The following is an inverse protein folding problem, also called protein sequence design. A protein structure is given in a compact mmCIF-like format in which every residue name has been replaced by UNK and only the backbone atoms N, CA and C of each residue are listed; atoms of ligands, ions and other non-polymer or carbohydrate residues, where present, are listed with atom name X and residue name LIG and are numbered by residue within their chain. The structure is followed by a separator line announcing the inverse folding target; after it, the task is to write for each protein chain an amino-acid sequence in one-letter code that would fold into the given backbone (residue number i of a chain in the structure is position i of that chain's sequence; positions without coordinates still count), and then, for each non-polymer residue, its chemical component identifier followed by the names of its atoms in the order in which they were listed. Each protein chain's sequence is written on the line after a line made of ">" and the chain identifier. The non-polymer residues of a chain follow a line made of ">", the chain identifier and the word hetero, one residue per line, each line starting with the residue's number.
data_IF_642944247240
#
_entry.id   IF_642944247240
#
_cell.length_a   1.000
_cell.length_b   1.000
_cell.length_c   1.000
_cell.angle_alpha   90.00
_cell.angle_beta   90.00
_cell.angle_gamma   90.00
#
_symmetry.space_group_name_H-M   'P 1'
#
loop_
_entity.id
_entity.type
_entity.pdbx_description
1 polymer ?
#
# COMPACT_ATOMS: atom_id res chain seq x y z
N UNK A 1 -13.89 4.80 11.29
CA UNK A 1 -12.76 3.45 9.72
C UNK A 1 -12.86 2.24 10.61
N UNK A 2 -13.19 0.84 9.45
CA UNK A 2 -12.79 -0.28 10.27
C UNK A 2 -12.02 -1.03 9.91
N UNK A 3 -10.38 -0.38 9.46
CA UNK A 3 -9.49 -0.97 9.60
C UNK A 3 -8.28 -1.73 10.66
N UNK A 4 -8.49 -1.06 11.97
CA UNK A 4 -8.23 -1.80 12.84
C UNK A 4 -7.83 -3.41 13.03
N UNK A 5 -9.49 -4.18 12.34
CA UNK A 5 -9.04 -5.68 12.36
C UNK A 5 -7.78 -6.23 11.24
N UNK A 6 -7.54 -5.41 10.74
CA UNK A 6 -6.67 -5.64 9.33
C UNK A 6 -5.04 -5.63 10.23
N UNK A 7 -4.75 -3.98 10.73
CA UNK A 7 -3.91 -3.78 11.17
C UNK A 7 -3.17 -4.78 12.49
N UNK A 8 -4.32 -5.53 13.50
CA UNK A 8 -4.35 -6.41 14.62
C UNK A 8 -4.03 -7.86 13.72
N UNK A 9 -4.32 -8.13 12.38
CA UNK A 9 -4.05 -9.15 11.69
C UNK A 9 -2.86 -9.80 11.03
N UNK A 10 -2.43 -8.15 10.88
CA UNK A 10 -1.05 -8.12 10.63
C UNK A 10 0.22 -7.97 11.80
N UNK A 11 -0.11 -7.66 13.00
CA UNK A 11 0.72 -7.77 13.97
C UNK A 11 0.85 -8.95 14.64
N UNK A 12 -0.28 -9.66 14.10
CA UNK A 12 -0.11 -11.07 15.08
C UNK A 12 0.47 -12.20 13.74
N UNK A 13 0.34 -11.94 12.31
CA UNK A 13 1.17 -12.35 11.42
C UNK A 13 2.85 -12.44 11.24
N UNK A 14 3.28 -11.13 12.73
CA UNK A 14 4.57 -10.63 12.48
C UNK A 14 5.54 -11.92 13.20
N UNK A 15 6.38 -12.81 12.55
CA UNK A 15 6.83 -13.59 12.83
C UNK A 15 8.69 -13.79 12.12
N UNK A 16 9.53 -14.19 13.07
CA UNK A 16 10.56 -14.56 12.36
C UNK A 16 10.48 -15.76 11.78
N UNK A 17 11.27 -15.47 10.09
CA UNK A 17 11.19 -16.04 8.95
C UNK A 17 11.99 -17.15 9.49
N UNK A 18 11.24 -18.25 8.88
CA UNK A 18 12.38 -19.83 9.06
C UNK A 18 13.73 -19.94 7.78
N UNK A 19 14.07 -20.72 8.65
CA UNK A 19 15.51 -20.96 7.33
C UNK A 19 16.62 -20.27 7.78
N UNK A 20 17.41 -20.15 6.89
CA UNK A 20 18.58 -19.42 6.46
C UNK A 20 18.30 -18.21 6.02
N UNK A 21 16.95 -17.66 5.44
CA UNK A 21 16.42 -16.23 5.08
C UNK A 21 16.73 -15.22 6.25
N UNK A 22 16.51 -15.50 7.42
CA UNK A 22 16.91 -14.64 8.67
C UNK A 22 18.02 -14.25 8.49
N UNK A 23 19.10 -15.10 8.58
CA UNK A 23 20.94 -14.28 8.11
C UNK A 23 20.61 -13.60 7.31
N UNK A 24 19.86 -13.46 6.44
CA UNK A 24 20.22 -12.81 5.05
C UNK A 24 19.67 -11.13 5.60
N UNK A 25 19.74 -10.49 6.29
CA UNK A 25 18.67 -9.33 6.42
C UNK A 25 17.41 -9.37 6.65
N UNK A 26 17.02 -10.50 6.17
CA UNK A 26 15.35 -10.55 5.80
C UNK A 26 14.66 -11.63 7.26
N UNK A 27 15.27 -11.20 8.45
CA UNK A 27 14.81 -11.89 9.89
C UNK A 27 13.14 -11.88 10.19
N UNK A 28 12.48 -10.86 9.66
CA UNK A 28 10.90 -10.90 9.89
C UNK A 28 10.55 -11.35 8.83
N UNK A 29 8.80 -11.68 8.76
CA UNK A 29 7.76 -12.10 8.35
C UNK A 29 6.53 -11.48 8.73
N UNK A 30 6.04 -10.48 7.87
CA UNK A 30 4.55 -10.31 8.03
C UNK A 30 3.63 -9.98 6.94
N UNK A 31 2.40 -10.43 7.07
CA UNK A 31 1.60 -9.78 6.18
C UNK A 31 1.01 -8.51 5.61
N UNK A 32 1.19 -8.52 4.37
CA UNK A 32 0.52 -6.88 3.87
C UNK A 32 -0.64 -6.56 4.37
N UNK A 33 -1.14 -5.51 5.24
CA UNK A 33 -1.91 -4.37 5.50
C UNK A 33 -2.52 -4.23 4.88
N UNK A 34 -3.10 -2.53 5.27
CA UNK A 34 -3.46 -1.64 4.45
C UNK A 34 -2.56 -0.82 3.56
N UNK A 35 -3.28 -0.50 2.21
CA UNK A 35 -2.45 0.36 1.84
C UNK A 35 -3.07 2.34 1.84
N UNK A 36 -2.34 3.06 2.16
CA UNK A 36 -2.82 4.81 1.84
C UNK A 36 -2.35 5.44 0.65
N UNK A 37 -2.98 5.49 -0.24
CA UNK A 37 -2.87 6.65 -1.25
C UNK A 37 -3.14 7.91 -1.08
N UNK A 38 -1.94 8.61 -0.75
CA UNK A 38 -1.83 10.32 -1.06
C UNK A 38 -1.52 11.04 -2.00
N UNK A 39 -1.65 11.95 -2.23
CA UNK A 39 -1.26 12.95 -3.05
C UNK A 39 -0.13 14.04 -2.88
N UNK A 40 0.00 14.38 -1.54
CA UNK A 40 0.92 14.98 -1.20
C UNK A 40 1.50 14.71 0.19
N UNK A 41 2.79 14.40 0.89
CA UNK A 41 3.67 13.88 1.81
C UNK A 41 3.52 14.87 3.03
N UNK A 42 2.34 15.15 3.41
CA UNK A 42 1.84 16.27 4.82
C UNK A 42 2.86 15.70 6.09
N UNK A 43 3.62 14.95 6.29
CA UNK A 43 4.40 13.90 7.36
C UNK A 43 3.51 12.39 7.51
N UNK A 44 2.73 12.67 6.36
CA UNK A 44 1.45 11.52 6.81
C UNK A 44 2.41 10.04 6.49
N UNK A 45 3.96 9.91 5.76
CA UNK A 45 4.07 8.84 5.73
C UNK A 45 5.30 8.35 7.08
N UNK A 46 5.80 9.42 7.56
CA UNK A 46 6.15 9.48 8.99
C UNK A 46 5.66 8.85 10.03
N UNK A 47 4.17 9.67 9.58
CA UNK A 47 3.11 9.15 10.71
C UNK A 47 2.73 7.79 10.56
N UNK A 48 2.91 7.46 9.76
CA UNK A 48 2.64 5.66 9.54
C UNK A 48 3.55 4.99 9.58
N UNK A 49 4.87 5.58 9.21
CA UNK A 49 6.10 4.29 9.29
C UNK A 49 6.36 2.97 10.50
N UNK A 50 5.58 3.64 11.93
CA UNK A 50 5.85 3.39 13.10
C UNK A 50 4.67 1.88 13.17
N UNK A 51 3.46 2.04 12.31
CA UNK A 51 2.68 1.21 12.38
C UNK A 51 3.22 -0.25 11.32
N UNK A 52 2.77 -1.58 12.21
CA UNK A 52 3.09 -2.72 11.12
C UNK A 52 2.06 -3.13 9.95
N UNK A 53 3.17 -3.16 8.61
CA UNK A 53 2.15 -3.29 7.56
C UNK A 53 1.07 -2.47 7.16
N UNK A 54 1.24 -1.45 7.40
CA UNK A 54 1.00 -0.03 6.62
C UNK A 54 1.64 0.41 6.07
N UNK A 55 0.97 0.75 4.23
CA UNK A 55 2.12 1.18 3.54
C UNK A 55 1.59 2.64 3.07
N UNK A 56 2.09 3.70 2.98
CA UNK A 56 2.08 4.60 2.20
C UNK A 56 2.51 5.31 1.27
N UNK A 57 1.69 5.32 -0.35
CA UNK A 57 2.22 5.49 -1.44
C UNK A 57 1.88 7.02 -2.26
N UNK A 58 2.03 7.48 -2.79
CA UNK A 58 2.06 8.59 -3.52
C UNK A 58 1.14 8.35 -5.09
N UNK A 59 -0.15 8.96 -5.38
CA UNK A 59 -0.77 8.36 -6.56
C UNK A 59 0.21 8.05 -7.82
N UNK A 60 1.35 9.08 -7.98
CA UNK A 60 1.99 8.92 -9.01
C UNK A 60 2.65 8.07 -8.88
N UNK A 61 3.68 7.12 -7.62
CA UNK A 61 4.23 6.30 -7.28
C UNK A 61 3.15 4.69 -7.39
N UNK A 62 1.90 4.61 -7.27
CA UNK A 62 1.42 3.39 -7.09
C UNK A 62 1.88 2.72 -8.26
N UNK A 63 1.78 1.50 -7.74
CA UNK A 63 2.35 0.16 -8.98
C UNK A 63 1.66 -0.85 -8.35
N UNK A 64 1.64 -2.00 -9.79
CA UNK A 64 0.81 -3.27 -9.40
C UNK A 64 0.97 -4.48 -8.10
N UNK A 65 2.56 -4.10 -7.64
CA UNK A 65 2.71 -4.80 -6.70
C UNK A 65 2.35 -4.60 -5.52
N UNK A 66 2.14 -3.13 -5.36
CA UNK A 66 1.32 -2.38 -3.70
C UNK A 66 0.35 -3.02 -3.56
N UNK A 67 -1.07 -2.87 -5.02
CA UNK A 67 -1.73 -2.99 -5.25
C UNK A 67 -2.25 -4.88 -5.23
N UNK A 68 -1.07 -5.23 -5.37
CA UNK A 68 -1.70 -6.90 -5.31
C UNK A 68 -0.54 -7.59 -5.15
N UNK A 69 -0.17 -7.62 -3.68
CA UNK A 69 0.98 -7.97 -3.07
C UNK A 69 1.42 -9.61 -3.49
N UNK A 70 2.08 -10.43 -3.84
CA UNK A 70 1.83 -11.66 -3.69
C UNK A 70 1.50 -11.91 -5.30
N UNK A 71 0.56 -11.66 -6.10
CA UNK A 71 0.30 -11.55 -7.41
C UNK A 71 -1.40 -11.86 -6.69
N UNK A 72 -1.78 -11.04 -5.96
CA UNK A 72 -3.24 -11.61 -5.30
C UNK A 72 -3.64 -10.10 -5.83
N UNK A 73 -4.55 -9.48 -6.04
CA UNK A 73 -6.03 -8.77 -6.18
C UNK A 73 -6.33 -8.42 -5.05
N UNK A 74 -6.88 -7.25 -4.54
CA UNK A 74 -7.85 -6.45 -3.40
C UNK A 74 -6.97 -6.42 -2.17
N UNK A 75 -6.17 -5.56 -2.70
CA UNK A 75 -5.47 -5.22 -1.38
C UNK A 75 -6.25 -3.98 -0.25
N UNK A 76 -6.25 -4.11 0.98
CA UNK A 76 -7.33 -2.95 1.58
C UNK A 76 -6.74 -2.13 0.96
N UNK A 77 -6.91 -0.81 0.02
CA UNK A 77 -6.55 0.37 -0.27
C UNK A 77 -7.36 2.07 0.26
N UNK A 78 -6.93 2.73 1.45
CA UNK A 78 -7.82 3.96 1.21
C UNK A 78 -6.86 4.82 0.76
N UNK A 79 -8.16 5.78 0.10
CA UNK A 79 -7.60 7.14 -0.49
C UNK A 79 -8.28 8.41 0.00
N UNK A 80 -7.49 9.22 -0.35
CA UNK A 80 -7.59 10.67 0.37
C UNK A 80 -8.40 11.47 -0.92
N UNK A 81 -9.42 12.14 -0.59
CA UNK A 81 -10.19 12.54 -1.45
C UNK A 81 -9.32 13.44 -2.59
N UNK A 82 -7.83 13.75 -2.30
CA UNK A 82 -7.12 14.73 -3.37
C UNK A 82 -6.40 13.83 -4.01
N UNK A 83 -5.79 12.40 -3.73
CA UNK A 83 -5.68 11.25 -4.14
C UNK A 83 -6.26 10.51 -5.33
N UNK A 84 -7.83 10.82 -4.97
CA UNK A 84 -8.72 10.16 -6.35
C UNK A 84 -9.25 11.13 -7.16
N UNK A 85 -9.26 12.71 -7.00
CA UNK A 85 -9.22 13.73 -8.19
C UNK A 85 -7.87 13.75 -8.84
N UNK A 86 -6.81 13.23 -8.26
CA UNK A 86 -5.70 13.22 -9.00
C UNK A 86 -5.73 12.21 -9.94
N UNK A 87 -6.11 11.09 -9.84
CA UNK A 87 -5.96 9.71 -9.86
C UNK A 87 -7.73 9.96 -11.62
N UNK A 88 -8.39 10.84 -11.39
CA UNK A 88 -8.82 10.77 -12.76
C UNK A 88 -8.67 12.10 -13.49
N UNK A 89 -7.30 12.43 -13.19
CA UNK A 89 -6.81 14.16 -13.77
C UNK A 89 -5.59 12.81 -14.64
N UNK A 90 -4.98 11.78 -13.78
CA UNK A 90 -3.67 11.16 -14.62
C UNK A 90 -4.69 9.56 -15.66
N UNK A 91 -5.93 9.32 -15.44
CA UNK A 91 -6.55 7.98 -15.74
C UNK A 91 -7.67 8.60 -16.77
N UNK A 92 -8.91 9.84 -16.21
CA UNK A 92 -10.11 9.81 -16.83
C UNK A 92 -10.36 10.51 -17.76
N UNK A 93 -8.78 11.07 -18.19
CA UNK A 93 -8.79 11.68 -20.04
C UNK A 93 -8.73 10.12 -21.40
N UNK A 94 -9.84 9.18 -20.66
CA UNK A 94 -9.66 7.60 -21.22
C UNK A 94 -11.33 7.90 -22.34
N UNK A 95 -11.30 8.86 -22.59
CA UNK A 95 -12.40 9.73 -23.83
C UNK A 95 -12.24 9.73 -24.84
N UNK A 96 -10.59 9.89 -24.94
CA UNK A 96 -10.65 11.08 -26.51
C UNK A 96 -9.54 11.19 -26.62
N UNK A 97 -8.81 9.94 -28.06
CA UNK A 97 -7.76 10.10 -28.94
C UNK A 97 -6.86 8.86 -28.80
N UNK A 98 -7.08 8.26 -30.04
CA UNK A 98 -5.71 7.50 -30.65
C UNK A 98 -6.32 6.17 -30.28
N UNK A 99 -6.60 4.53 -31.15
CA UNK A 99 -6.46 5.41 -32.76
C UNK A 99 -4.70 5.03 -33.23
N UNK A 100 -4.33 3.83 -33.21
CA UNK A 100 -3.58 3.45 -33.74
C UNK A 100 -3.15 2.26 -33.67
#
# INVERSE_FOLDING_TARGET
>A
LGFMPDVYRVRESRKIRARKGKLRGRRIKQAAGPLKVIDEDEGIREAARNIPGVDVVRVNDLNAELLAPGTHPGRLTIWTSSAIRRLDELFGASGSGGGD
#
